data_IF_478176147318
#
_entry.id   IF_478176147318
#
_cell.length_a   1.000
_cell.length_b   1.000
_cell.length_c   1.000
_cell.angle_alpha   90.00
_cell.angle_beta   90.00
_cell.angle_gamma   90.00
#
_symmetry.space_group_name_H-M   'P 1'
#
loop_
_entity.id
_entity.type
_entity.pdbx_description
1 polymer ?
#
# COMPACT_ATOMS: atom_id res chain seq x y z
N UNK A 1 30.34 -13.58 -1.62
CA UNK A 1 30.24 -13.36 -3.14
C UNK A 1 28.80 -14.17 -3.75
N UNK A 2 27.88 -14.16 -3.34
CA UNK A 2 26.66 -14.74 -3.89
C UNK A 2 26.72 -14.09 -5.70
N UNK A 3 26.49 -15.55 -6.20
CA UNK A 3 26.41 -15.66 -7.88
C UNK A 3 24.95 -14.68 -8.25
N UNK A 4 25.43 -13.73 -8.86
CA UNK A 4 24.23 -12.69 -9.43
C UNK A 4 23.41 -13.65 -10.55
N UNK A 5 22.27 -14.26 -10.06
CA UNK A 5 21.27 -14.79 -10.45
C UNK A 5 21.16 -14.91 -12.22
N UNK A 6 20.97 -16.15 -12.61
CA UNK A 6 21.51 -16.38 -13.98
C UNK A 6 20.64 -15.60 -15.04
N UNK A 7 19.17 -15.18 -14.41
CA UNK A 7 18.30 -14.63 -15.07
C UNK A 7 18.64 -12.69 -15.09
N UNK A 8 19.37 -12.64 -14.11
CA UNK A 8 19.86 -11.29 -14.29
C UNK A 8 21.69 -11.28 -15.11
N UNK A 9 22.12 -12.66 -15.06
CA UNK A 9 23.24 -12.15 -16.39
C UNK A 9 22.78 -12.36 -17.62
N UNK A 10 21.75 -12.91 -17.92
CA UNK A 10 21.25 -13.32 -19.32
C UNK A 10 20.27 -11.76 -19.81
N UNK A 11 19.76 -11.19 -18.49
CA UNK A 11 19.34 -9.77 -19.46
C UNK A 11 20.13 -8.93 -19.54
N UNK A 12 21.81 -9.01 -18.78
CA UNK A 12 22.51 -7.84 -19.31
C UNK A 12 23.52 -8.36 -20.06
N UNK A 13 23.39 -10.08 -20.76
CA UNK A 13 24.43 -10.14 -21.74
C UNK A 13 23.09 -10.22 -22.52
N UNK A 14 22.26 -10.12 -22.87
CA UNK A 14 21.20 -9.69 -24.15
C UNK A 14 21.48 -8.25 -24.12
N UNK A 15 21.47 -7.49 -22.99
CA UNK A 15 21.37 -5.59 -23.28
C UNK A 15 22.92 -5.20 -23.93
N UNK A 16 23.80 -6.24 -23.56
CA UNK A 16 25.46 -5.67 -24.11
C UNK A 16 25.63 -6.62 -25.55
N UNK A 17 24.82 -6.68 -26.25
CA UNK A 17 24.81 -6.75 -27.81
C UNK A 17 25.64 -7.98 -28.17
N UNK A 18 25.69 -8.59 -27.37
CA UNK A 18 26.06 -10.30 -27.66
C UNK A 18 25.96 -10.84 -28.56
N UNK A 19 24.08 -10.51 -28.49
CA UNK A 19 23.58 -11.62 -29.58
C UNK A 19 23.25 -11.07 -31.11
N UNK A 20 23.89 -11.82 -31.76
CA UNK A 20 24.27 -11.83 -33.51
C UNK A 20 23.20 -10.69 -34.01
N UNK A 21 23.20 -9.75 -34.73
CA UNK A 21 22.81 -8.75 -35.26
C UNK A 21 22.62 -9.53 -36.63
N UNK A 22 20.83 -9.89 -36.56
CA UNK A 22 20.55 -10.84 -38.07
C UNK A 22 19.03 -9.36 -38.71
N UNK A 23 19.58 -8.56 -39.73
CA UNK A 23 19.00 -7.94 -40.35
C UNK A 23 17.23 -8.41 -40.85
N UNK A 24 15.83 -7.71 -40.49
CA UNK A 24 15.00 -7.49 -41.18
C UNK A 24 14.12 -6.29 -41.61
N UNK A 25 14.03 -6.07 -42.90
CA UNK A 25 12.93 -4.64 -43.15
C UNK A 25 11.41 -4.69 -42.55
N UNK A 26 11.27 -2.69 -42.23
CA UNK A 26 9.69 -2.79 -42.38
C UNK A 26 9.15 -2.22 -41.29
N UNK A 27 8.38 -1.13 -41.22
CA UNK A 27 8.06 -0.50 -39.83
C UNK A 27 6.49 -0.65 -39.55
N UNK A 28 5.70 -1.94 -39.10
CA UNK A 28 4.36 -2.19 -38.57
C UNK A 28 4.82 -1.40 -36.47
N UNK A 29 3.94 -0.46 -36.65
CA UNK A 29 3.75 0.19 -35.43
C UNK A 29 4.50 -0.39 -33.85
N UNK A 30 5.76 0.24 -34.08
CA UNK A 30 6.59 -0.30 -32.78
C UNK A 30 6.35 -0.52 -31.60
N UNK A 31 5.48 -1.87 -30.87
CA UNK A 31 5.51 -1.82 -30.10
C UNK A 31 6.62 -2.07 -29.24
N UNK A 32 7.02 -0.82 -28.42
CA UNK A 32 7.81 -0.52 -27.74
C UNK A 32 7.80 -1.91 -26.55
N UNK A 33 9.23 -2.36 -27.00
CA UNK A 33 9.54 -3.93 -26.39
C UNK A 33 9.16 -3.55 -24.69
N UNK A 34 8.06 -4.28 -24.02
CA UNK A 34 7.79 -4.05 -22.83
C UNK A 34 8.97 -5.23 -22.03
N UNK A 35 9.71 -5.05 -21.47
CA UNK A 35 10.97 -5.71 -20.42
C UNK A 35 10.26 -6.36 -19.58
N UNK A 36 8.95 -5.63 -19.06
CA UNK A 36 8.55 -6.29 -17.68
C UNK A 36 7.22 -7.43 -17.88
N UNK A 37 7.30 -8.01 -19.61
CA UNK A 37 6.30 -8.83 -19.98
C UNK A 37 7.18 -10.27 -20.33
N UNK A 38 8.54 -9.99 -19.76
CA UNK A 38 9.45 -11.11 -20.24
C UNK A 38 9.17 -11.97 -19.48
N UNK A 39 9.59 -13.49 -19.58
CA UNK A 39 9.36 -14.31 -18.37
C UNK A 39 10.01 -14.92 -17.68
N UNK A 40 11.83 -14.25 -18.22
CA UNK A 40 12.51 -14.27 -16.89
C UNK A 40 12.56 -13.07 -15.87
N UNK A 41 11.69 -12.50 -16.03
CA UNK A 41 11.26 -11.05 -14.67
C UNK A 41 10.43 -11.30 -14.19
N UNK A 42 9.03 -12.15 -14.56
CA UNK A 42 7.66 -12.43 -13.94
C UNK A 42 7.72 -12.99 -13.24
N UNK A 43 8.81 -13.43 -12.42
CA UNK A 43 8.50 -14.08 -10.93
C UNK A 43 8.47 -12.75 -9.72
N UNK A 44 7.64 -14.04 -8.66
CA UNK A 44 7.35 -13.51 -7.62
C UNK A 44 6.94 -13.90 -6.06
N UNK A 45 7.33 -13.55 -5.27
CA UNK A 45 8.06 -14.06 -3.97
C UNK A 45 6.49 -14.41 -2.98
N UNK A 46 5.51 -13.68 -3.59
CA UNK A 46 4.52 -14.71 -2.60
C UNK A 46 3.55 -15.27 -4.02
N UNK A 47 2.92 -16.56 -4.00
CA UNK A 47 1.78 -17.23 -4.67
C UNK A 47 0.57 -16.46 -4.77
N UNK A 48 0.09 -16.58 -5.86
CA UNK A 48 -1.00 -15.95 -6.21
C UNK A 48 -2.56 -16.37 -5.04
N UNK A 49 -2.65 -18.01 -5.16
CA UNK A 49 -2.90 -18.47 -3.42
C UNK A 49 -2.92 -17.33 -2.53
N UNK A 50 -2.33 -16.93 -1.83
CA UNK A 50 -1.71 -16.71 -0.45
C UNK A 50 -2.46 -15.13 -0.58
N UNK A 51 -1.91 -14.25 -1.86
CA UNK A 51 -2.28 -12.84 -2.34
C UNK A 51 -4.24 -13.12 -2.11
N UNK A 52 -4.52 -14.10 -2.79
CA UNK A 52 -6.25 -13.82 -2.67
C UNK A 52 -6.57 -13.87 -1.23
N UNK A 53 -6.17 -15.15 -0.37
CA UNK A 53 -6.15 -14.86 1.12
C UNK A 53 -6.02 -13.37 1.80
N UNK A 54 -5.27 -13.08 1.40
CA UNK A 54 -4.83 -11.77 2.22
C UNK A 54 -5.76 -10.91 1.54
N UNK A 55 -6.10 -10.33 0.92
CA UNK A 55 -7.37 -9.49 0.55
C UNK A 55 -9.07 -9.78 0.87
N UNK A 56 -9.21 -11.04 1.61
CA UNK A 56 -10.43 -11.22 1.85
C UNK A 56 -10.79 -10.45 3.19
N UNK A 57 -11.65 -9.97 3.05
CA UNK A 57 -12.55 -8.99 4.75
C UNK A 57 -12.25 -10.34 5.39
N UNK A 58 -11.59 -10.64 6.68
CA UNK A 58 -12.04 -11.34 8.07
C UNK A 58 -13.31 -10.70 8.45
N UNK A 59 -14.09 -12.24 8.72
CA UNK A 59 -15.16 -11.88 9.37
C UNK A 59 -15.24 -11.11 10.96
N UNK A 60 -16.46 -10.12 11.11
CA UNK A 60 -15.70 -9.44 12.12
C UNK A 60 -15.13 -8.12 11.94
N UNK A 61 -14.07 -7.75 11.08
CA UNK A 61 -13.53 -6.65 10.68
C UNK A 61 -14.35 -5.48 10.25
N UNK A 62 -13.92 -4.13 10.72
CA UNK A 62 -14.36 -3.28 9.56
C UNK A 62 -13.86 -3.35 8.67
N UNK A 63 -15.22 -2.73 7.70
CA UNK A 63 -15.00 -2.93 6.20
C UNK A 63 -13.65 -1.40 5.97
N UNK A 64 -13.99 -0.26 7.07
CA UNK A 64 -13.42 1.00 6.69
C UNK A 64 -11.84 0.89 7.44
N UNK A 65 -11.76 -0.64 8.20
CA UNK A 65 -10.51 -0.80 9.02
C UNK A 65 -9.55 -1.34 7.98
N UNK A 66 -10.49 -2.28 7.55
CA UNK A 66 -9.71 -3.10 6.22
C UNK A 66 -8.95 -2.48 5.03
N UNK A 67 -9.68 -1.24 4.61
CA UNK A 67 -9.60 -0.40 3.67
C UNK A 67 -8.39 0.62 4.34
N UNK A 68 -8.55 0.54 5.26
CA UNK A 68 -6.91 1.76 5.84
C UNK A 68 -6.52 1.06 6.16
N UNK A 69 -5.75 -0.09 6.80
CA UNK A 69 -4.92 -0.91 6.89
C UNK A 69 -4.35 -0.93 5.44
N UNK A 70 -4.52 -1.79 4.16
CA UNK A 70 -4.26 -2.00 3.22
C UNK A 70 -3.63 -0.82 2.31
N UNK A 71 -4.79 0.46 2.58
CA UNK A 71 -3.58 1.86 2.46
C UNK A 71 -2.70 1.84 2.35
N UNK A 72 -2.35 1.53 3.73
CA UNK A 72 -1.28 2.44 4.12
C UNK A 72 -0.26 1.15 4.24
N UNK A 73 -0.53 -0.17 3.59
CA UNK A 73 0.50 -0.98 3.42
C UNK A 73 0.91 -0.81 2.28
N UNK A 74 0.20 -0.42 1.07
CA UNK A 74 0.39 -0.13 -0.16
C UNK A 74 1.25 1.16 -0.21
N UNK A 75 0.82 1.94 0.65
CA UNK A 75 1.53 3.17 0.57
C UNK A 75 2.88 3.06 1.04
N UNK A 76 3.22 2.44 1.91
CA UNK A 76 4.19 2.06 2.57
C UNK A 76 5.10 1.05 1.68
N UNK A 77 4.70 0.33 1.19
CA UNK A 77 5.56 -0.91 -0.06
C UNK A 77 5.67 -0.26 -1.11
N UNK A 78 4.98 0.89 -1.63
CA UNK A 78 5.55 1.37 -3.11
C UNK A 78 6.13 2.82 -2.85
N UNK A 79 5.82 3.71 -1.65
CA UNK A 79 6.92 4.50 -1.05
C UNK A 79 8.34 3.51 -1.13
N UNK A 80 8.89 2.80 -0.65
CA UNK A 80 9.81 2.11 -0.10
C UNK A 80 10.60 1.51 -1.65
N UNK A 81 9.65 1.44 -2.51
CA UNK A 81 10.34 0.64 -3.90
C UNK A 81 10.78 2.16 -4.90
N UNK A 82 10.18 3.30 -4.88
CA UNK A 82 10.14 4.02 -5.06
C UNK A 82 11.75 4.64 -4.75
N UNK A 83 11.94 4.70 -3.55
CA UNK A 83 12.68 5.20 -2.72
C UNK A 83 14.21 4.60 -2.98
N UNK A 84 14.25 3.41 -3.38
CA UNK A 84 15.42 2.74 -4.22
C UNK A 84 15.80 3.10 -5.59
N UNK A 85 14.66 3.96 -6.80
CA UNK A 85 15.35 4.00 -7.81
C UNK A 85 14.81 5.70 -7.97
N UNK A 86 15.12 6.24 -6.80
CA UNK A 86 14.45 7.87 -7.19
C UNK A 86 15.63 8.79 -7.85
N UNK A 87 16.63 8.60 -7.55
CA UNK A 87 17.93 9.13 -8.14
C UNK A 87 17.49 8.82 -9.83
N UNK A 88 17.01 7.69 -10.23
CA UNK A 88 17.30 7.39 -11.94
C UNK A 88 15.89 8.11 -12.16
N UNK A 89 15.14 8.52 -11.44
CA UNK A 89 13.71 9.16 -11.64
C UNK A 89 13.76 10.74 -11.97
N UNK A 90 14.82 11.51 -12.80
CA UNK A 90 15.27 12.47 -13.09
C UNK A 90 14.31 14.03 -13.63
N UNK A 91 14.20 14.89 -13.26
CA UNK A 91 13.28 15.49 -14.61
C UNK A 91 13.41 15.83 -16.13
N UNK A 92 14.92 15.73 -16.46
CA UNK A 92 15.50 15.17 -17.68
C UNK A 92 15.14 14.13 -18.25
N UNK A 93 15.46 13.06 -17.40
CA UNK A 93 14.89 11.86 -17.64
C UNK A 93 13.22 11.69 -17.70
N UNK A 94 12.72 11.74 -17.40
CA UNK A 94 10.96 12.01 -16.82
C UNK A 94 10.11 13.48 -16.90
N UNK A 95 10.48 14.22 -17.93
CA UNK A 95 9.82 15.51 -18.42
C UNK A 95 8.43 15.69 -18.00
N UNK A 96 7.73 14.42 -18.14
CA UNK A 96 6.20 14.62 -18.26
C UNK A 96 6.26 12.88 -17.68
N UNK A 97 5.35 13.37 -16.40
CA UNK A 97 4.45 11.83 -15.85
C UNK A 97 3.59 11.28 -16.50
N UNK A 98 3.88 10.03 -17.26
CA UNK A 98 3.50 9.39 -18.13
C UNK A 98 3.48 7.81 -17.65
N UNK A 99 2.43 7.13 -17.75
CA UNK A 99 1.88 5.70 -17.91
C UNK A 99 2.23 4.96 -19.19
N UNK A 100 2.40 3.75 -18.88
CA UNK A 100 2.36 3.34 -20.48
C UNK A 100 1.35 3.78 -21.75
N UNK A 101 1.76 3.43 -22.73
CA UNK A 101 1.40 4.30 -24.04
C UNK A 101 1.19 5.57 -23.99
N UNK A 102 2.11 6.27 -22.90
CA UNK A 102 2.33 7.79 -22.99
C UNK A 102 1.22 8.31 -22.48
N UNK A 103 0.52 7.93 -21.95
CA UNK A 103 -0.77 8.72 -21.68
C UNK A 103 -0.37 9.59 -19.98
N UNK A 104 -0.54 10.73 -20.43
CA UNK A 104 -0.29 11.75 -19.04
C UNK A 104 -0.78 11.55 -18.07
N UNK A 105 -0.54 11.76 -17.17
CA UNK A 105 -0.98 12.01 -15.34
C UNK A 105 -1.57 13.25 -15.17
N UNK A 106 -2.35 13.92 -14.93
CA UNK A 106 -2.28 15.22 -14.57
C UNK A 106 -2.39 15.23 -12.77
N UNK A 107 -1.71 16.47 -12.52
CA UNK A 107 -2.12 16.40 -10.82
C UNK A 107 -3.18 17.83 -10.56
N UNK A 108 -4.12 17.83 -10.12
CA UNK A 108 -4.64 18.81 -9.23
C UNK A 108 -3.94 19.73 -8.25
N UNK A 109 -3.81 20.82 -8.41
CA UNK A 109 -3.38 21.73 -7.41
C UNK A 109 -4.42 22.18 -6.44
N UNK A 110 -4.13 22.48 -5.41
CA UNK A 110 -5.02 22.86 -4.38
C UNK A 110 -6.28 23.91 -5.09
N UNK A 111 -6.15 24.42 -6.21
CA UNK A 111 -7.08 25.23 -6.24
C UNK A 111 -8.08 24.53 -7.41
N UNK A 112 -7.47 23.16 -7.82
CA UNK A 112 -8.67 22.27 -8.39
C UNK A 112 -7.96 22.26 -9.93
N UNK A 113 -6.76 23.25 -10.15
CA UNK A 113 -6.52 23.27 -11.24
C UNK A 113 -5.40 21.94 -11.72
N UNK A 114 -6.04 21.42 -12.80
CA UNK A 114 -4.86 20.50 -13.91
C UNK A 114 -3.42 20.63 -14.33
N UNK A 115 -2.32 20.61 -13.85
CA UNK A 115 -1.20 20.87 -13.97
C UNK A 115 -0.61 19.36 -14.66
N UNK A 116 0.54 19.77 -15.72
CA UNK A 116 1.33 19.00 -15.64
C UNK A 116 2.65 19.04 -15.17
N UNK A 117 3.25 17.99 -14.79
CA UNK A 117 4.39 17.75 -13.91
C UNK A 117 5.64 17.41 -14.51
N UNK A 118 6.79 17.19 -14.09
CA UNK A 118 7.68 15.87 -14.02
C UNK A 118 7.09 15.18 -13.43
N UNK A 119 7.48 13.40 -13.82
CA UNK A 119 7.36 12.47 -12.95
C UNK A 119 7.79 12.64 -11.59
N UNK A 120 9.22 12.65 -11.49
CA UNK A 120 10.01 12.92 -9.89
C UNK A 120 8.79 13.56 -8.82
N UNK A 121 8.43 14.82 -9.52
CA UNK A 121 7.77 16.08 -8.68
C UNK A 121 6.31 15.34 -8.64
N UNK A 122 5.92 14.83 -9.76
CA UNK A 122 4.28 14.23 -9.39
C UNK A 122 4.70 13.62 -8.57
N UNK A 123 5.06 11.82 -8.34
CA UNK A 123 5.18 11.39 -7.26
C UNK A 123 5.39 12.02 -6.04
N UNK A 124 6.46 12.90 -5.93
CA UNK A 124 6.49 14.08 -4.58
C UNK A 124 5.43 14.49 -4.42
N UNK A 125 4.02 14.86 -4.95
CA UNK A 125 2.82 15.20 -4.63
C UNK A 125 2.14 14.27 -4.14
N UNK A 126 2.12 13.03 -4.94
CA UNK A 126 1.50 11.64 -4.74
C UNK A 126 1.92 11.50 -2.90
N UNK A 127 2.86 11.02 -2.75
CA UNK A 127 3.81 10.89 -1.74
C UNK A 127 3.36 11.49 -0.70
N UNK A 128 3.47 12.28 -0.74
CA UNK A 128 3.58 14.28 0.37
C UNK A 128 1.70 13.79 0.61
N UNK A 129 0.94 13.92 -0.09
CA UNK A 129 -0.31 13.93 -0.08
C UNK A 129 -0.89 12.74 0.70
N UNK A 130 -0.45 11.88 -0.04
CA UNK A 130 -0.64 10.18 0.69
C UNK A 130 -0.19 10.20 2.59
N UNK A 131 0.74 10.13 2.48
CA UNK A 131 1.45 10.60 4.04
C UNK A 131 0.70 11.78 4.90
N UNK A 132 0.03 12.89 4.39
CA UNK A 132 -0.43 13.50 5.27
C UNK A 132 -1.95 13.22 5.48
N UNK A 133 -2.56 12.32 4.31
CA UNK A 133 -3.67 11.81 4.56
C UNK A 133 -4.15 10.55 5.67
N UNK A 134 -3.01 10.01 5.53
CA UNK A 134 -2.83 8.33 6.44
C UNK A 134 -2.29 8.80 7.61
N UNK A 135 -1.83 9.68 7.80
CA UNK A 135 -1.24 10.19 9.07
C UNK A 135 -2.33 11.08 9.78
N UNK A 136 -3.92 11.46 9.21
CA UNK A 136 -4.33 12.76 9.87
C UNK A 136 -5.86 11.84 10.81
N UNK A 137 -5.63 11.51 11.87
CA UNK A 137 -6.45 11.49 12.66
C UNK A 137 -7.97 11.43 12.61
N UNK A 138 -8.22 12.06 11.64
CA UNK A 138 -9.79 12.75 11.49
C UNK A 138 -10.24 12.03 10.01
N UNK A 139 -9.36 11.62 9.52
CA UNK A 139 -9.50 10.61 7.99
C UNK A 139 -9.13 9.20 8.53
N UNK A 140 -7.82 8.82 9.39
CA UNK A 140 -7.96 7.48 9.79
C UNK A 140 -7.84 7.74 11.21
N UNK A 141 -8.65 7.14 11.86
CA UNK A 141 -8.80 6.82 13.39
C UNK A 141 -8.16 5.87 14.01
N UNK A 142 -7.19 6.48 14.96
CA UNK A 142 -6.41 5.32 15.61
C UNK A 142 -7.38 5.04 16.98
N UNK A 143 -7.97 5.67 17.38
CA UNK A 143 -8.76 5.42 18.92
C UNK A 143 -10.17 4.76 18.30
N UNK A 144 -10.37 3.96 19.26
CA UNK A 144 -11.45 2.77 18.99
C UNK A 144 -12.97 3.51 19.13
N UNK A 145 -12.60 4.88 19.57
CA UNK A 145 -14.08 5.76 19.99
C UNK A 145 -13.92 6.66 18.61
N UNK A 146 -13.67 6.85 17.63
CA UNK A 146 -13.58 7.85 16.86
C UNK A 146 -14.25 7.13 15.43
N UNK A 147 -15.26 7.62 14.29
CA UNK A 147 -15.85 6.67 13.57
C UNK A 147 -15.00 7.40 12.32
N UNK A 148 -14.33 6.81 11.12
CA UNK A 148 -14.43 7.05 9.41
C UNK A 148 -15.16 8.14 9.41
N UNK A 149 -14.51 8.92 8.70
CA UNK A 149 -15.55 10.13 8.17
C UNK A 149 -16.57 9.52 6.74
N UNK A 150 -17.73 9.89 6.25
CA UNK A 150 -18.54 10.26 5.59
C UNK A 150 -17.97 9.66 3.72
N UNK A 151 -16.92 10.45 3.58
CA UNK A 151 -15.90 10.57 2.78
C UNK A 151 -14.80 9.76 2.47
N UNK A 152 -14.02 8.78 3.57
CA UNK A 152 -13.69 7.72 3.46
C UNK A 152 -13.39 7.16 2.31
N UNK A 153 -14.15 6.38 2.36
CA UNK A 153 -14.16 5.97 0.79
C UNK A 153 -13.82 6.57 -0.90
N UNK A 154 -14.38 7.66 -0.63
CA UNK A 154 -13.85 8.14 -1.69
C UNK A 154 -12.38 8.78 -1.72
N UNK A 155 -12.07 9.30 -0.08
CA UNK A 155 -10.30 9.24 -0.42
C UNK A 155 -9.35 8.32 -0.27
N UNK A 156 -9.86 7.10 -0.02
CA UNK A 156 -9.13 5.76 -0.21
C UNK A 156 -9.33 5.47 -1.45
N UNK A 157 -10.26 5.80 -2.61
CA UNK A 157 -10.02 5.60 -4.40
C UNK A 157 -9.09 6.55 -4.88
N UNK A 158 -9.49 7.81 -3.90
CA UNK A 158 -7.91 8.55 -4.88
C UNK A 158 -6.59 8.02 -4.28
N UNK A 159 -6.49 7.69 -2.93
CA UNK A 159 -4.99 7.27 -2.86
C UNK A 159 -4.88 6.01 -3.89
N UNK A 160 -5.34 5.37 -3.54
CA UNK A 160 -5.26 4.32 -4.49
C UNK A 160 -4.96 4.27 -6.01
N UNK A 161 -6.05 5.06 -6.95
CA UNK A 161 -5.49 5.93 -7.73
C UNK A 161 -4.67 6.42 -8.00
N UNK A 162 -3.65 7.12 -7.68
CA UNK A 162 -2.67 7.48 -7.20
C UNK A 162 -1.88 6.86 -7.29
N UNK A 163 -1.67 5.97 -6.50
CA UNK A 163 -0.60 5.23 -5.75
C UNK A 163 -0.21 4.01 -7.11
N UNK A 164 -1.73 3.61 -8.29
CA UNK A 164 -1.20 2.96 -8.80
C UNK A 164 -0.67 3.94 -10.13
N UNK A 165 -0.65 5.39 -10.20
CA UNK A 165 -0.26 5.69 -11.72
C UNK A 165 1.52 5.97 -11.63
N UNK A 166 1.48 6.17 -9.78
CA UNK A 166 3.95 5.21 -9.66
C UNK A 166 3.98 4.23 -9.97
N UNK A 167 2.97 2.66 -10.01
CA UNK A 167 3.33 1.46 -10.02
C UNK A 167 3.60 1.72 -11.82
N UNK A 168 2.53 2.19 -12.20
CA UNK A 168 2.52 2.11 -13.90
C UNK A 168 3.93 3.10 -14.22
N UNK A 169 4.04 3.77 -13.81
CA UNK A 169 5.46 4.84 -13.79
C UNK A 169 6.41 3.91 -13.96
N UNK A 170 6.52 2.57 -12.69
CA UNK A 170 8.33 2.19 -12.24
C UNK A 170 7.94 1.45 -13.54
N UNK A 171 6.46 0.28 -13.71
CA UNK A 171 7.04 -0.62 -15.11
C UNK A 171 7.33 0.18 -16.11
N UNK A 172 6.77 1.41 -16.84
CA UNK A 172 6.81 1.48 -17.93
C UNK A 172 8.50 2.45 -17.71
N UNK A 173 8.95 3.54 -16.75
CA UNK A 173 9.91 4.06 -16.91
C UNK A 173 11.61 3.45 -16.56
N UNK A 174 10.93 2.56 -14.94
CA UNK A 174 12.39 2.54 -14.23
C UNK A 174 12.38 0.90 -14.29
N UNK A 175 11.76 -0.36 -14.86
CA UNK A 175 12.03 -1.34 -14.90
C UNK A 175 13.42 -2.01 -15.10
N UNK A 176 13.81 -1.37 -15.51
CA UNK A 176 15.51 -1.55 -16.14
C UNK A 176 16.09 -1.61 -14.69
N UNK A 177 16.09 -0.70 -14.61
CA UNK A 177 16.82 -0.16 -12.79
C UNK A 177 16.53 -1.27 -11.54
N UNK A 178 14.51 -1.67 -11.50
CA UNK A 178 14.61 -2.51 -10.99
C UNK A 178 14.79 -4.02 -11.23
N UNK A 179 15.24 -4.74 -12.45
CA UNK A 179 15.68 -5.43 -12.61
C UNK A 179 16.85 -5.53 -12.37
N UNK A 180 18.12 -4.40 -12.20
CA UNK A 180 19.67 -4.65 -12.33
C UNK A 180 19.75 -4.20 -10.70
N UNK A 181 18.58 -3.96 -9.74
CA UNK A 181 18.71 -4.17 -8.27
C UNK A 181 18.05 -5.28 -7.65
N UNK A 182 17.17 -6.17 -8.89
CA UNK A 182 16.85 -7.49 -8.52
C UNK A 182 15.48 -7.13 -7.69
N UNK A 183 14.67 -5.89 -7.75
CA UNK A 183 13.61 -6.03 -7.64
C UNK A 183 11.78 -6.03 -7.83
N UNK A 184 12.03 -6.12 -8.93
CA UNK A 184 11.18 -6.44 -9.92
C UNK A 184 10.77 -7.33 -9.04
N UNK A 185 10.69 -8.58 -9.01
CA UNK A 185 10.38 -9.77 -7.73
C UNK A 185 9.10 -9.13 -7.11
N UNK A 186 9.67 -8.02 -5.98
CA UNK A 186 9.04 -7.68 -5.39
C UNK A 186 7.41 -6.46 -5.59
N UNK A 187 8.11 -5.55 -7.02
CA UNK A 187 7.41 -4.65 -7.51
C UNK A 187 6.08 -5.98 -8.53
N UNK A 188 6.25 -7.51 -8.73
CA UNK A 188 5.42 -7.99 -9.09
C UNK A 188 4.55 -8.31 -8.12
N UNK A 189 5.25 -8.43 -6.50
CA UNK A 189 4.56 -8.93 -5.31
C UNK A 189 3.62 -7.76 -5.01
N UNK A 190 3.52 -6.47 -4.90
CA UNK A 190 2.85 -5.25 -4.80
C UNK A 190 1.62 -5.12 -5.65
N UNK A 191 2.28 -5.07 -7.10
CA UNK A 191 1.14 -5.10 -7.82
C UNK A 191 0.41 -5.90 -8.09
N UNK A 192 0.64 -7.57 -8.10
CA UNK A 192 -0.11 -8.42 -7.85
C UNK A 192 -1.68 -8.00 -6.58
N UNK A 193 -0.91 -8.11 -5.17
CA UNK A 193 -1.88 -7.79 -4.28
C UNK A 193 -2.67 -6.30 -4.45
N UNK A 194 -1.98 -5.67 -4.90
CA UNK A 194 -2.83 -4.27 -5.64
C UNK A 194 -3.59 -4.45 -5.98
N UNK A 195 -3.63 -5.26 -7.25
CA UNK A 195 -4.63 -6.02 -8.28
C UNK A 195 -5.80 -6.66 -7.52
N UNK A 196 -5.36 -7.65 -7.19
CA UNK A 196 -6.59 -8.44 -6.21
C UNK A 196 -6.95 -7.32 -5.62
N UNK A 197 -6.83 -6.84 -4.69
CA UNK A 197 -7.25 -6.12 -3.85
C UNK A 197 -8.42 -5.11 -4.24
N UNK A 198 -7.95 -4.13 -5.37
CA UNK A 198 -8.86 -3.83 -6.20
C UNK A 198 -9.78 -4.09 -7.15
N UNK A 199 -9.47 -5.54 -7.37
CA UNK A 199 -10.80 -6.51 -8.23
C UNK A 199 -11.98 -7.04 -6.63
N UNK A 200 -11.26 -6.93 -5.88
CA UNK A 200 -12.60 -7.09 -4.40
C UNK A 200 -13.15 -5.74 -4.31
N UNK A 201 -12.83 -4.80 -3.94
CA UNK A 201 -13.23 -3.77 -3.38
C UNK A 201 -13.80 -2.63 -4.84
N UNK A 202 -13.38 -2.49 -6.11
CA UNK A 202 -13.27 -1.88 -7.13
C UNK A 202 -13.19 -0.52 -6.53
N UNK A 203 -11.73 -0.15 -6.32
CA UNK A 203 -11.06 1.26 -5.60
C UNK A 203 -11.26 2.22 -7.17
N UNK A 204 -10.20 1.29 -7.90
CA UNK A 204 -10.27 2.36 -9.30
C UNK A 204 -11.10 1.61 -10.59
N UNK A 205 -10.77 2.76 -11.24
CA UNK A 205 -11.57 2.70 -12.70
C UNK A 205 -11.26 1.52 -13.37
N UNK A 206 -11.88 0.59 -14.21
CA UNK A 206 -11.36 -0.47 -14.83
C UNK A 206 -10.18 0.28 -16.44
N UNK A 207 -10.92 1.00 -16.89
CA UNK A 207 -10.39 1.59 -18.02
C UNK A 207 -8.99 2.97 -17.50
N UNK A 208 -8.44 2.62 -16.07
CA UNK A 208 -7.17 3.64 -15.98
C UNK A 208 -6.73 2.44 -15.56
N UNK A 209 -7.06 0.83 -14.83
CA UNK A 209 -6.15 -0.29 -15.20
C UNK A 209 -5.74 -1.19 -16.47
N UNK A 210 -6.62 -0.92 -17.16
CA UNK A 210 -6.56 -1.41 -18.59
C UNK A 210 -5.17 -1.09 -19.53
N UNK A 211 -3.82 0.25 -18.76
CA UNK A 211 -3.04 -0.39 -19.39
C UNK A 211 -1.95 -0.81 -18.86
N UNK A 212 -1.75 -1.86 -17.86
CA UNK A 212 -1.29 -2.79 -17.50
C UNK A 212 -2.09 -4.18 -17.64
N UNK A 213 -2.89 -4.10 -17.96
CA UNK A 213 -4.15 -5.09 -18.49
C UNK A 213 -2.89 -7.00 -18.88
N UNK A 214 -2.17 -6.45 -19.72
CA UNK A 214 -1.18 -7.48 -20.40
C UNK A 214 -0.49 -8.10 -19.08
N UNK A 215 -0.09 -6.99 -18.21
CA UNK A 215 0.86 -7.92 -17.41
C UNK A 215 0.59 -8.47 -16.16
N UNK A 216 -1.07 -8.45 -16.26
CA UNK A 216 -1.98 -9.13 -15.23
C UNK A 216 -2.56 -10.32 -15.82
N UNK A 217 -2.20 -10.40 -17.19
CA UNK A 217 -2.19 -11.68 -17.90
C UNK A 217 -0.99 -12.37 -17.28
N UNK A 218 0.12 -11.65 -17.77
CA UNK A 218 1.70 -12.36 -17.66
C UNK A 218 1.40 -13.14 -16.43
N UNK A 219 1.47 -12.20 -15.45
CA UNK A 219 1.26 -12.59 -14.05
C UNK A 219 0.11 -13.75 -13.41
N UNK A 220 -0.51 -13.86 -14.41
CA UNK A 220 -1.88 -15.09 -14.46
C UNK A 220 -2.85 -14.69 -13.16
N UNK A 221 -2.88 -13.17 -12.94
CA UNK A 221 -3.90 -12.94 -11.72
C UNK A 221 -5.15 -13.22 -11.92
N UNK A 222 -5.36 -13.39 -13.41
CA UNK A 222 -6.76 -14.31 -13.63
C UNK A 222 -7.13 -15.73 -13.60
N UNK A 223 -7.82 -16.33 -12.90
CA UNK A 223 -7.70 -17.72 -13.30
C UNK A 223 -8.40 -17.96 -14.37
N UNK A 224 -7.35 -18.76 -15.07
CA UNK A 224 -7.35 -19.39 -16.38
C UNK A 224 -9.00 -19.84 -16.62
N UNK A 225 -9.22 -18.81 -17.41
CA UNK A 225 -10.84 -19.35 -18.55
C UNK A 225 -10.80 -20.80 -19.57
N UNK A 226 -9.82 -21.65 -18.48
CA UNK A 226 -9.90 -23.38 -19.25
C UNK A 226 -11.31 -23.85 -18.57
N UNK A 227 -12.30 -23.53 -19.08
CA UNK A 227 -13.16 -24.06 -18.96
C UNK A 227 -13.23 -26.02 -18.88
N UNK A 228 -14.20 -26.03 -17.97
CA UNK A 228 -14.93 -27.32 -18.01
C UNK A 228 -16.56 -26.57 -18.12
N UNK A 229 -17.09 -26.88 -19.21
CA UNK A 229 -18.32 -26.94 -19.52
C UNK A 229 -19.91 -26.49 -18.16
N UNK A 230 -19.87 -25.31 -18.36
CA UNK A 230 -21.38 -25.18 -17.12
C UNK A 230 -21.76 -23.96 -16.36
N UNK A 231 -22.39 -23.18 -16.89
CA UNK A 231 -22.57 -21.98 -16.60
C UNK A 231 -22.88 -21.96 -14.61
N UNK A 232 -22.05 -20.99 -14.63
CA UNK A 232 -22.53 -20.41 -13.29
C UNK A 232 -21.71 -18.66 -12.79
N UNK A 233 -22.45 -17.67 -13.89
CA UNK A 233 -22.00 -16.05 -13.48
C UNK A 233 -22.84 -16.11 -12.24
N UNK A 234 -22.43 -15.28 -11.87
CA UNK A 234 -22.67 -14.05 -10.60
C UNK A 234 -23.50 -14.27 -9.09
N UNK A 235 -22.36 -14.25 -8.52
CA UNK A 235 -22.52 -14.67 -6.90
C UNK A 235 -21.38 -13.76 -5.87
N UNK A 236 -20.28 -13.20 -6.68
CA UNK A 236 -19.35 -12.38 -5.80
C UNK A 236 -20.36 -10.84 -5.44
N UNK A 237 -20.31 -10.49 -6.69
CA UNK A 237 -21.13 -8.96 -6.91
C UNK A 237 -21.73 -8.94 -5.92
N UNK A 238 -22.71 -9.79 -5.23
CA UNK A 238 -24.15 -9.77 -4.71
C UNK A 238 -23.51 -9.39 -3.18
N UNK A 239 -23.00 -10.43 -3.06
CA UNK A 239 -22.09 -10.70 -1.39
C UNK A 239 -21.60 -9.81 -0.87
N UNK A 240 -21.02 -8.43 -1.88
CA UNK A 240 -20.46 -7.28 -1.35
C UNK A 240 -21.59 -5.99 -1.46
N UNK A 241 -22.09 -5.96 -2.11
CA UNK A 241 -23.58 -5.13 -2.39
C UNK A 241 -24.28 -5.75 -0.95
N UNK A 242 -24.67 -6.78 -0.16
CA UNK A 242 -25.02 -7.14 1.10
C UNK A 242 -24.19 -6.87 2.36
N UNK A 243 -22.72 -7.15 1.86
CA UNK A 243 -21.80 -6.64 3.24
C UNK A 243 -21.63 -4.85 3.21
N UNK A 244 -21.97 -4.15 1.96
CA UNK A 244 -22.00 -2.39 2.46
C UNK A 244 -23.64 -2.37 2.64
N UNK A 245 -24.88 -2.69 2.36
CA UNK A 245 -25.48 -2.64 3.27
C UNK A 245 -25.72 -2.68 4.38
N UNK A 246 -25.16 -3.88 4.91
CA UNK A 246 -25.32 -4.65 6.48
C UNK A 246 -24.35 -3.24 7.30
N UNK A 247 -23.36 -3.05 7.08
CA UNK A 247 -22.59 -1.65 7.64
C UNK A 247 -23.67 -0.42 7.75
N UNK A 248 -24.27 0.24 6.77
CA UNK A 248 -24.41 1.41 6.40
C UNK A 248 -26.09 1.44 7.36
N UNK A 249 -26.42 0.00 7.50
CA UNK A 249 -28.06 0.08 8.44
C UNK A 249 -27.68 0.49 9.77
N UNK A 250 -26.36 0.26 10.71
CA UNK A 250 -25.84 -0.04 12.07
C UNK A 250 -25.53 1.41 12.53
N UNK A 251 -25.28 2.20 11.06
CA UNK A 251 -25.00 3.90 11.96
C UNK A 251 -26.56 5.10 11.86
N UNK A 252 -27.72 4.59 11.72
CA UNK A 252 -28.72 5.19 11.45
C UNK A 252 -29.65 5.24 13.10
N UNK A 253 -28.85 6.14 13.67
CA UNK A 253 -29.97 7.08 14.42
C UNK A 253 -30.46 6.25 16.40
N UNK A 254 -29.87 7.42 17.31
CA UNK A 254 -30.89 7.99 18.11
C UNK A 254 -30.49 8.91 19.10
N UNK A 255 -30.74 10.15 18.25
CA UNK A 255 -30.73 11.21 19.12
C UNK A 255 -32.45 11.97 19.48
N UNK A 256 -32.76 11.91 20.96
CA UNK A 256 -33.18 12.95 21.81
C UNK A 256 -33.57 12.07 22.94
N UNK A 257 -33.19 12.94 24.00
CA UNK A 257 -33.89 13.44 25.47
C UNK A 257 -34.46 12.77 26.38
N UNK A 258 -34.39 12.47 27.48
CA UNK A 258 -34.78 12.21 29.01
C UNK A 258 -36.36 13.11 29.39
N UNK A 259 -37.07 12.98 29.43
CA UNK A 259 -37.21 13.08 31.11
C UNK A 259 -37.44 12.19 32.29
N UNK A 260 -36.93 12.71 33.80
CA UNK A 260 -36.86 11.75 34.80
C UNK A 260 -38.81 11.64 35.65
N UNK A 261 -38.99 11.05 36.20
CA UNK A 261 -39.73 10.93 37.85
C UNK A 261 -40.13 10.00 38.32
N UNK A 262 -39.64 9.81 39.66
CA UNK A 262 -39.88 8.72 40.67
C UNK A 262 -40.89 8.16 40.88
N UNK A 263 -40.46 6.95 41.15
CA UNK A 263 -40.90 6.22 42.95
C UNK A 263 -40.72 4.72 42.87
N UNK A 264 -40.31 4.92 44.45
CA UNK A 264 -40.12 3.19 44.83
C UNK A 264 -41.52 3.32 45.69
N UNK A 265 -41.82 2.28 46.18
CA UNK A 265 -41.29 1.26 47.46
C UNK A 265 -40.92 -0.26 47.56
N UNK A 266 -40.50 -0.84 48.01
CA UNK A 266 -40.16 -1.88 49.13
C UNK A 266 -40.47 -3.17 48.55
N UNK A 267 -39.67 -4.56 49.37
CA UNK A 267 -38.95 -4.84 50.68
C UNK A 267 -38.90 -6.27 50.11
N UNK A 268 -37.50 -6.34 51.33
CA UNK A 268 -37.75 -7.67 51.45
C UNK A 268 -35.91 -8.34 50.89
N UNK A 269 -35.11 -7.93 51.58
CA UNK A 269 -34.09 -9.44 52.41
C UNK A 269 -34.18 -10.81 52.29
N UNK A 270 -32.87 -11.23 51.64
CA UNK A 270 -32.13 -12.14 52.63
C UNK A 270 -31.02 -12.66 51.85
N UNK A 271 -29.85 -12.58 52.71
CA UNK A 271 -28.10 -13.08 52.38
C UNK A 271 -28.32 -13.74 53.95
N UNK A 272 -27.39 -14.66 54.18
CA UNK A 272 -25.84 -15.20 53.21
C UNK A 272 -25.43 -16.76 53.21
N UNK A 273 -24.78 -16.88 52.98
CA UNK A 273 -23.65 -17.81 53.54
C UNK A 273 -22.92 -18.17 52.25
N UNK A 274 -21.54 -17.91 52.00
CA UNK A 274 -20.11 -18.71 52.53
C UNK A 274 -19.74 -19.58 51.42
N UNK A 275 -18.21 -19.39 51.02
CA UNK A 275 -17.03 -20.30 50.94
C UNK A 275 -16.39 -20.34 49.61
N UNK A 276 -15.19 -20.08 49.46
CA UNK A 276 -13.93 -20.47 48.97
C UNK A 276 -13.46 -19.29 48.69
N UNK A 277 -12.62 -18.99 49.90
CA UNK A 277 -10.64 -19.47 49.64
C UNK A 277 -10.33 -18.82 48.64
N UNK A 278 -9.10 -17.93 48.49
CA UNK A 278 -8.01 -17.87 47.82
C UNK A 278 -6.96 -18.35 48.52
N UNK A 279 -5.77 -18.37 47.76
CA UNK A 279 -4.22 -18.98 48.61
C UNK A 279 -3.57 -17.59 48.30
N UNK A 280 -2.95 -16.81 48.80
CA UNK A 280 -1.92 -15.89 49.09
C UNK A 280 -0.49 -16.34 49.40
N UNK A 281 0.19 -15.27 48.67
CA UNK A 281 1.43 -15.26 49.13
C UNK A 281 3.07 -16.12 48.58
N UNK A 282 4.36 -16.06 48.72
CA UNK A 282 4.77 -14.65 48.80
C UNK A 282 5.51 -13.83 47.39
N UNK A 283 5.85 -12.45 48.20
CA UNK A 283 6.69 -11.01 47.32
C UNK A 283 8.18 -11.88 47.87
N UNK A 284 8.93 -11.86 46.78
CA UNK A 284 10.44 -11.51 46.75
C UNK A 284 10.79 -9.90 46.05
N UNK A 285 11.37 -9.25 47.35
CA UNK A 285 12.02 -7.86 46.55
C UNK A 285 13.30 -8.33 46.02
N UNK A 286 13.82 -7.52 45.13
CA UNK A 286 15.12 -7.17 44.66
C UNK A 286 14.28 -5.95 44.34
N UNK A 287 15.75 -5.08 45.22
CA UNK A 287 16.24 -3.44 45.51
C UNK A 287 16.36 -3.17 44.37
N UNK A 288 16.29 -1.80 43.85
CA UNK A 288 17.18 -0.71 43.14
C UNK A 288 17.99 -0.11 44.18
N UNK A 289 19.51 0.30 43.97
CA UNK A 289 20.39 1.09 44.16
C UNK A 289 19.94 2.34 43.32
N UNK A 290 19.91 3.43 43.81
CA UNK A 290 20.20 5.51 43.67
C UNK A 290 21.53 5.51 43.26
N UNK A 291 20.91 6.11 42.54
CA UNK A 291 22.46 7.91 41.85
C UNK A 291 22.57 7.98 43.04
N UNK A 292 24.18 8.68 42.63
CA UNK A 292 24.72 9.76 42.93
C UNK A 292 25.02 10.78 42.03
N UNK A 293 24.11 12.37 42.57
CA UNK A 293 24.67 13.49 41.98
C UNK A 293 25.90 14.01 42.14
N UNK A 294 26.43 15.24 41.22
CA UNK A 294 27.68 15.98 41.57
C UNK A 294 28.94 16.09 41.17
N UNK A 295 29.34 16.48 40.42
CA UNK A 295 30.77 16.93 40.52
C UNK A 295 31.17 17.63 39.25
N UNK A 296 30.82 19.37 39.48
CA UNK A 296 31.57 19.99 38.27
C UNK A 296 33.00 20.10 37.82
N UNK A 297 33.16 20.52 36.64
CA UNK A 297 33.74 21.45 35.95
C UNK A 297 35.11 20.62 35.02
N UNK A 298 36.37 21.46 34.23
CA UNK A 298 35.99 22.27 33.56
C UNK A 298 35.89 22.14 32.11
N UNK A 299 35.73 22.62 30.71
CA UNK A 299 35.70 23.14 29.55
C UNK A 299 37.14 23.73 29.08
N UNK A 300 38.34 23.08 28.69
CA UNK A 300 39.46 23.68 27.93
C UNK A 300 39.16 23.23 26.74
N UNK A 301 39.75 24.64 25.91
CA UNK A 301 40.34 24.93 24.56
C UNK A 301 41.43 25.44 24.99
N UNK A 302 42.09 24.92 23.87
CA UNK A 302 42.75 26.27 23.29
C UNK A 302 42.90 26.12 22.11
N UNK A 303 43.35 27.39 21.64
CA UNK A 303 43.19 28.03 20.00
C UNK A 303 43.92 27.58 19.47
N UNK A 304 44.53 28.05 17.98
CA UNK A 304 45.37 28.13 17.17
C UNK A 304 46.76 27.55 16.80
N UNK A 305 46.74 27.20 15.49
CA UNK A 305 47.15 27.85 14.42
C UNK A 305 47.51 27.18 12.73
N UNK A 306 46.79 28.46 12.37
CA UNK A 306 46.75 28.32 10.95
C UNK A 306 48.51 28.81 10.81
N UNK A 307 49.02 28.45 9.82
CA UNK A 307 50.13 28.92 8.66
C UNK A 307 50.19 27.78 7.63
N UNK A 308 49.21 27.82 6.57
CA UNK A 308 49.85 28.06 4.89
C UNK A 308 51.32 27.51 3.97
N UNK A 309 52.07 27.18 3.53
CA UNK A 309 50.90 27.40 2.23
C UNK A 309 50.79 25.89 1.20
#
# INVERSE_FOLDING_TARGET
>A
MDKIPDYVRDTVDWFMGKARRKERESPAAEQEHKLYLEEAVLERKIPETDLRQLVELPPGLGYHEWLASHTIDFFQHINLVYGTIAEYCTMSGCSDMSGPTTRPYLWFDEKGKKVKVAAPQYIDYVMTFTQKTINDETIFPTKFENDFPVSFESIVKKIHRLLFHVIAHLYHSHFRELVLLSLHAHLNCIFAHFTLFNERFRLIEEKETEILHDLVLALRLHPDDRKPDGKGESSASAALQEAVRHCSAECGGSGRTSPAIANTPGVDAAEPLSGAVRPEEPLSSYGAPASPSEGDAPFISPDVTDTRP
#
